data_IF_242148526175
#
_entry.id   IF_242148526175
#
_cell.length_a   1.000
_cell.length_b   1.000
_cell.length_c   1.000
_cell.angle_alpha   90.00
_cell.angle_beta   90.00
_cell.angle_gamma   90.00
#
_symmetry.space_group_name_H-M   'P 1'
#
loop_
_entity.id
_entity.type
_entity.pdbx_description
1 polymer ?
#
# COMPACT_ATOMS: atom_id res chain seq x y z
N UNK A 1 -4.69 15.63 3.30
CA UNK A 1 -6.00 15.73 2.51
C UNK A 1 -7.04 15.09 3.55
N UNK A 2 -8.53 14.71 2.87
CA UNK A 2 -9.44 13.72 3.53
C UNK A 2 -8.65 12.54 3.74
N UNK A 3 -7.80 12.24 3.01
CA UNK A 3 -7.01 11.16 3.40
C UNK A 3 -6.30 10.76 4.64
N UNK A 4 -5.87 11.50 5.16
CA UNK A 4 -5.22 11.49 6.31
C UNK A 4 -3.71 11.76 5.82
N UNK A 5 -2.37 10.71 6.69
CA UNK A 5 -1.33 11.13 5.60
C UNK A 5 -0.89 9.87 4.68
N UNK A 6 -1.37 8.47 5.46
CA UNK A 6 -1.15 7.34 4.41
C UNK A 6 -2.16 7.23 3.50
N UNK A 7 -2.81 7.97 3.31
CA UNK A 7 -4.50 7.95 2.11
C UNK A 7 -4.76 6.54 2.34
N UNK A 8 -5.46 5.90 3.74
CA UNK A 8 -5.47 4.78 3.83
C UNK A 8 -7.00 5.94 4.87
N UNK A 9 -8.40 4.53 4.55
CA UNK A 9 -9.32 5.29 5.25
C UNK A 9 -10.36 3.78 5.67
N UNK A 10 -11.05 3.94 6.39
CA UNK A 10 -12.32 3.75 6.77
C UNK A 10 -13.51 4.13 6.88
N UNK A 11 -14.53 3.70 6.41
CA UNK A 11 -15.38 2.46 6.07
C UNK A 11 -14.41 1.96 4.59
N UNK A 12 -14.39 0.61 4.47
CA UNK A 12 -13.47 0.24 3.06
C UNK A 12 -14.71 0.37 1.90
N UNK A 13 -13.86 0.49 0.85
CA UNK A 13 -14.25 0.72 -0.47
C UNK A 13 -15.98 -0.45 -0.88
N UNK A 14 -17.04 -0.10 -1.53
CA UNK A 14 -17.81 -1.05 -1.70
C UNK A 14 -17.37 -1.70 -3.41
N UNK A 15 -16.58 -1.14 -4.05
CA UNK A 15 -15.95 -2.13 -5.03
C UNK A 15 -14.96 -3.09 -4.21
N UNK A 16 -15.15 -4.24 -4.96
CA UNK A 16 -14.67 -5.42 -4.44
C UNK A 16 -13.04 -5.82 -4.09
N UNK A 17 -12.67 -5.15 -5.71
CA UNK A 17 -11.04 -5.11 -5.50
C UNK A 17 -10.39 -4.36 -5.28
N UNK A 18 -10.72 -2.94 -5.20
CA UNK A 18 -10.23 -2.27 -4.49
C UNK A 18 -10.60 -2.15 -2.91
N UNK A 19 -11.26 -3.11 -2.39
CA UNK A 19 -11.61 -3.15 -0.78
C UNK A 19 -10.43 -4.45 -0.27
N UNK A 20 -10.59 -5.40 -1.70
CA UNK A 20 -9.48 -6.41 -1.44
C UNK A 20 -8.22 -5.95 -1.06
N UNK A 21 -7.85 -5.10 -2.14
CA UNK A 21 -6.27 -4.19 -2.44
C UNK A 21 -6.41 -3.25 -0.69
N UNK A 22 -7.50 -2.87 -0.39
CA UNK A 22 -7.36 -1.74 0.88
C UNK A 22 -7.19 -2.76 2.22
N UNK A 23 -7.61 -4.09 2.40
CA UNK A 23 -7.33 -5.22 3.17
C UNK A 23 -6.08 -5.82 3.29
N UNK A 24 -5.37 -5.73 2.09
CA UNK A 24 -3.88 -6.21 1.74
C UNK A 24 -3.23 -4.78 2.19
N UNK A 25 -3.12 -4.17 2.53
CA UNK A 25 -2.72 -2.60 2.84
C UNK A 25 -2.68 -2.67 4.44
N UNK A 26 -3.38 -2.73 4.69
CA UNK A 26 -4.05 -2.88 6.19
C UNK A 26 -3.17 -3.82 6.96
N UNK A 27 -3.35 -5.18 6.27
CA UNK A 27 -2.34 -6.09 6.70
C UNK A 27 -1.13 -5.54 6.92
N UNK A 28 -0.32 -5.58 5.80
CA UNK A 28 1.09 -4.97 5.82
C UNK A 28 1.10 -4.02 6.55
N UNK A 29 0.42 -3.33 6.98
CA UNK A 29 0.37 -2.29 8.18
C UNK A 29 0.18 -2.54 9.62
N UNK A 30 0.39 -4.22 9.53
CA UNK A 30 -0.09 -4.58 10.82
C UNK A 30 -1.42 -3.95 11.43
N UNK A 31 -2.32 -3.64 11.00
CA UNK A 31 -3.37 -3.14 11.14
C UNK A 31 -4.87 -3.59 11.21
N UNK A 32 -4.63 -5.02 10.09
CA UNK A 32 -5.72 -6.45 10.55
C UNK A 32 -4.45 -7.36 10.37
N UNK A 33 -4.74 -8.22 10.96
CA UNK A 33 -4.12 -9.82 11.08
C UNK A 33 -4.58 -11.00 10.09
N UNK A 34 -4.05 -11.36 9.36
CA UNK A 34 -4.44 -12.69 8.11
C UNK A 34 -5.45 -12.54 8.25
N UNK A 35 -6.29 -13.07 8.95
CA UNK A 35 -7.76 -13.13 8.72
C UNK A 35 -8.65 -11.74 9.22
N UNK A 36 -7.71 -10.80 8.71
CA UNK A 36 -9.03 -9.30 8.69
C UNK A 36 -9.15 -8.88 10.15
N UNK A 37 -8.71 -9.66 11.23
CA UNK A 37 -9.45 -9.09 12.60
C UNK A 37 -8.21 -7.72 13.00
N UNK A 38 -9.07 -6.78 13.54
CA UNK A 38 -7.97 -5.56 14.13
C UNK A 38 -6.63 -5.95 15.13
N UNK A 39 -5.14 -5.74 14.96
CA UNK A 39 -4.61 -6.15 15.49
C UNK A 39 -4.10 -4.58 17.07
N UNK A 40 -3.17 -4.70 17.95
CA UNK A 40 -2.75 -3.14 18.82
C UNK A 40 -2.45 -2.58 17.58
N UNK A 41 -1.92 -2.45 16.82
CA UNK A 41 -1.59 -1.29 16.26
C UNK A 41 -2.43 -0.52 15.95
N UNK A 42 -4.00 -0.56 15.68
CA UNK A 42 -4.76 -0.07 15.14
C UNK A 42 -4.91 1.18 16.05
N UNK A 43 -5.21 1.09 17.41
CA UNK A 43 -5.30 1.96 18.29
C UNK A 43 -3.96 2.90 18.41
N UNK A 44 -2.84 2.56 18.04
CA UNK A 44 -1.84 3.74 17.78
C UNK A 44 -2.37 4.36 16.27
N UNK A 45 -2.25 3.46 15.36
CA UNK A 45 -2.96 4.03 14.02
C UNK A 45 -4.11 5.40 13.79
N UNK A 46 -5.12 4.76 14.82
CA UNK A 46 -6.04 5.75 15.66
C UNK A 46 -5.71 7.06 16.57
N UNK A 47 -4.79 6.84 17.17
CA UNK A 47 -4.02 7.91 18.14
C UNK A 47 -3.01 9.27 16.93
N UNK A 48 -2.53 8.60 16.38
CA UNK A 48 -1.65 9.29 14.99
C UNK A 48 -2.43 10.16 14.26
N UNK A 49 -3.42 9.43 14.13
CA UNK A 49 -4.33 10.39 12.90
C UNK A 49 -4.00 10.16 11.70
N UNK A 50 -3.35 8.75 11.34
CA UNK A 50 -2.40 8.13 10.27
C UNK A 50 -3.62 8.10 9.05
N UNK A 51 -4.93 7.11 9.81
CA UNK A 51 -6.10 6.86 8.52
C UNK A 51 -7.16 7.61 9.06
N UNK A 52 -8.27 7.48 8.29
CA UNK A 52 -9.59 8.18 8.70
C UNK A 52 -10.25 6.77 8.63
N UNK A 53 -10.80 7.14 10.12
CA UNK A 53 -11.20 5.89 10.38
C UNK A 53 -13.25 5.39 10.40
N UNK A 54 -13.77 6.53 9.89
CA UNK A 54 -15.36 6.38 9.70
C UNK A 54 -15.81 7.86 8.70
N UNK A 55 -16.87 7.22 7.98
CA UNK A 55 -17.50 8.06 6.67
C UNK A 55 -17.33 9.41 7.22
N UNK A 56 -18.13 9.80 8.28
CA UNK A 56 -18.26 11.37 8.42
C UNK A 56 -17.32 11.88 9.05
N UNK A 57 -16.20 11.61 9.34
CA UNK A 57 -14.55 12.29 9.48
C UNK A 57 -14.48 12.14 8.12
N UNK A 58 -14.20 11.81 7.39
CA UNK A 58 -13.62 11.58 6.11
C UNK A 58 -14.71 12.95 5.44
N UNK A 59 -16.01 13.05 5.22
CA UNK A 59 -16.83 13.50 4.94
C UNK A 59 -16.64 14.94 5.13
N UNK A 60 -16.48 15.30 6.58
CA UNK A 60 -16.07 16.33 7.31
C UNK A 60 -14.80 17.14 6.79
N UNK A 61 -13.87 16.70 6.25
CA UNK A 61 -12.32 16.76 5.72
C UNK A 61 -12.38 16.88 4.32
N UNK A 62 -13.09 16.12 3.67
CA UNK A 62 -13.45 16.44 2.32
C UNK A 62 -14.65 17.88 2.00
N UNK A 63 -15.74 18.10 3.16
CA UNK A 63 -16.35 19.36 3.12
C UNK A 63 -15.35 20.27 3.30
N UNK A 64 -14.82 20.44 4.13
CA UNK A 64 -13.59 21.84 4.29
C UNK A 64 -12.61 21.66 3.33
N UNK A 65 -12.53 20.58 2.43
CA UNK A 65 -11.40 20.68 1.21
C UNK A 65 -11.94 21.73 0.01
N UNK A 66 -13.33 21.15 -0.18
CA UNK A 66 -14.57 21.57 -1.51
C UNK A 66 -14.57 23.15 -1.14
N UNK A 67 -14.67 23.26 0.54
CA UNK A 67 -15.21 24.94 0.95
C UNK A 67 -14.07 25.84 0.56
N UNK A 68 -12.97 25.01 0.86
CA UNK A 68 -12.02 25.94 0.50
C UNK A 68 -11.46 26.11 -1.00
N UNK A 69 -11.66 25.29 -1.98
CA UNK A 69 -11.60 25.55 -3.53
C UNK A 69 -12.33 26.42 -3.85
N UNK A 70 -13.54 26.25 -3.24
CA UNK A 70 -14.71 27.32 -3.96
C UNK A 70 -14.45 28.25 -3.52
N UNK A 71 -13.63 28.80 -3.09
CA UNK A 71 -12.99 30.58 -2.50
C UNK A 71 -12.83 30.82 -3.96
N UNK A 72 -12.11 30.50 -4.74
CA UNK A 72 -11.38 30.59 -6.47
C UNK A 72 -12.05 29.86 -7.35
N UNK A 73 -12.94 28.17 -7.29
CA UNK A 73 -13.34 27.94 -8.18
C UNK A 73 -14.51 27.41 -8.40
N UNK A 74 -15.02 26.88 -9.40
CA UNK A 74 -16.67 26.31 -9.63
C UNK A 74 -16.51 25.02 -8.43
N UNK A 75 -17.81 25.06 -7.70
CA UNK A 75 -18.15 23.24 -6.91
C UNK A 75 -17.99 22.30 -7.95
N UNK A 76 -18.35 22.06 -8.95
CA UNK A 76 -18.17 21.21 -9.96
C UNK A 76 -16.81 20.86 -9.96
N UNK A 77 -16.01 21.68 -10.61
CA UNK A 77 -14.59 21.36 -10.68
C UNK A 77 -13.95 21.05 -8.98
N UNK A 78 -14.20 21.83 -7.92
CA UNK A 78 -13.50 21.10 -6.96
C UNK A 78 -13.79 19.55 -6.53
N UNK A 79 -15.43 19.64 -6.76
CA UNK A 79 -15.72 17.80 -6.67
C UNK A 79 -15.07 16.89 -7.57
N UNK A 80 -14.80 17.45 -8.86
CA UNK A 80 -13.90 17.21 -10.26
C UNK A 80 -13.08 16.35 -9.82
N UNK A 81 -11.99 17.12 -9.53
CA UNK A 81 -10.55 17.33 -9.03
C UNK A 81 -10.15 16.24 -7.95
N UNK A 82 -11.00 16.28 -7.08
CA UNK A 82 -10.73 15.60 -5.84
C UNK A 82 -11.42 14.26 -6.30
N UNK A 83 -12.40 13.76 -6.96
CA UNK A 83 -12.68 12.04 -6.99
C UNK A 83 -11.73 11.87 -8.10
N UNK A 84 -10.95 12.53 -9.38
CA UNK A 84 -10.02 12.32 -9.64
C UNK A 84 -8.80 11.72 -8.75
N UNK A 85 -8.63 12.42 -8.23
CA UNK A 85 -7.76 12.00 -6.72
C UNK A 85 -7.85 10.75 -6.18
N UNK A 86 -9.16 10.67 -5.78
CA UNK A 86 -9.71 9.21 -5.20
C UNK A 86 -9.52 8.29 -6.72
N UNK A 87 -9.94 8.35 -7.73
CA UNK A 87 -9.43 7.56 -8.14
C UNK A 87 -7.66 7.03 -8.37
N UNK A 88 -7.27 7.91 -8.28
CA UNK A 88 -5.47 7.92 -8.68
C UNK A 88 -5.22 6.78 -7.22
N UNK A 89 -5.87 7.18 -6.12
CA UNK A 89 -5.88 6.46 -4.80
C UNK A 89 -5.75 5.20 -5.16
N UNK A 90 -7.35 4.78 -5.72
CA UNK A 90 -7.78 3.58 -6.07
C UNK A 90 -6.49 2.38 -6.85
N UNK A 91 -5.93 3.20 -8.35
CA UNK A 91 -5.20 2.65 -9.07
C UNK A 91 -3.81 2.83 -8.50
N UNK A 92 -3.29 3.46 -6.82
CA UNK A 92 -2.30 3.53 -6.38
C UNK A 92 -1.93 2.00 -5.91
N UNK A 93 -3.33 1.70 -4.68
CA UNK A 93 -3.61 0.75 -4.21
C UNK A 93 -3.34 -0.81 -4.86
N UNK A 94 -3.93 -0.98 -5.47
CA UNK A 94 -3.95 -1.85 -6.40
C UNK A 94 -2.43 -2.15 -7.13
N UNK A 95 -1.28 -1.26 -7.81
CA UNK A 95 -0.21 -1.92 -7.70
C UNK A 95 0.64 -2.07 -6.32
N UNK A 96 0.32 -1.31 -5.07
CA UNK A 96 0.63 -1.81 -3.53
C UNK A 96 0.22 -2.55 -3.67
N UNK A 97 -0.95 -3.10 -3.59
CA UNK A 97 -1.59 -4.56 -2.93
C UNK A 97 -0.96 -5.66 -3.96
N UNK A 98 -0.98 -5.47 -5.18
CA UNK A 98 0.15 -6.79 -6.10
C UNK A 98 1.68 -6.64 -5.68
N UNK A 99 2.05 -5.97 -5.33
CA UNK A 99 3.29 -6.05 -4.91
C UNK A 99 3.71 -6.34 -3.13
N UNK A 100 2.88 -6.49 -2.26
CA UNK A 100 2.47 -7.13 -1.12
C UNK A 100 2.23 -8.18 -0.98
N UNK A 101 1.28 -8.94 -2.40
CA UNK A 101 0.72 -10.06 -2.57
C UNK A 101 2.29 -11.00 -3.26
N UNK A 102 2.98 -10.34 -3.55
CA UNK A 102 4.07 -11.12 -4.68
C UNK A 102 5.08 -11.44 -3.21
N UNK A 103 5.19 -10.26 -2.74
CA UNK A 103 5.81 -11.00 -1.47
C UNK A 103 5.62 -11.84 -0.40
N UNK A 104 3.76 -11.67 0.03
CA UNK A 104 3.37 -13.07 0.78
C UNK A 104 3.21 -14.30 0.48
N UNK A 105 3.10 -14.44 -0.99
CA UNK A 105 3.31 -15.79 -1.51
C UNK A 105 4.95 -16.35 -1.43
N UNK A 106 5.49 -15.90 -1.14
CA UNK A 106 7.29 -16.11 -0.78
C UNK A 106 7.33 -16.58 0.50
N UNK A 107 6.74 -16.02 1.72
CA UNK A 107 6.54 -16.11 2.98
C UNK A 107 5.77 -17.31 3.27
N UNK A 108 4.69 -17.40 1.99
CA UNK A 108 3.17 -18.61 2.03
C UNK A 108 3.99 -19.78 1.48
N UNK A 109 4.81 -19.81 0.48
CA UNK A 109 5.26 -20.60 -0.26
C UNK A 109 6.87 -21.32 0.95
N UNK A 110 6.84 -20.91 1.99
CA UNK A 110 8.42 -20.84 2.63
C UNK A 110 9.71 -20.47 1.90
N UNK A 111 9.82 -20.21 0.77
CA UNK A 111 10.85 -19.48 -0.22
C UNK A 111 11.26 -18.72 0.74
N UNK A 112 11.03 -17.50 1.47
CA UNK A 112 11.76 -16.62 2.90
C UNK A 112 11.26 -16.79 4.16
N UNK A 113 11.98 -16.69 5.27
CA UNK A 113 11.43 -17.34 6.18
C UNK A 113 11.25 -15.92 7.30
N UNK A 114 10.06 -16.01 7.97
CA UNK A 114 9.60 -15.12 8.72
C UNK A 114 10.77 -14.31 9.39
N UNK A 115 10.94 -13.29 9.77
CA UNK A 115 12.19 -12.60 10.29
C UNK A 115 11.30 -12.66 12.08
N UNK A 116 12.32 -12.52 13.13
CA UNK A 116 11.90 -12.45 14.57
C UNK A 116 11.44 -11.63 15.18
N UNK A 117 11.50 -10.42 14.04
CA UNK A 117 10.92 -9.12 14.39
C UNK A 117 9.74 -8.68 14.07
N UNK A 118 9.20 -9.71 13.50
CA UNK A 118 7.60 -9.73 12.40
C UNK A 118 6.91 -10.61 13.45
N UNK A 119 5.61 -10.13 13.67
CA UNK A 119 4.52 -10.75 14.15
C UNK A 119 3.59 -11.78 13.17
N UNK A 120 3.87 -11.84 12.22
CA UNK A 120 3.35 -12.56 10.96
C UNK A 120 4.30 -12.87 10.06
N UNK A 121 4.32 -13.98 9.08
CA UNK A 121 5.27 -14.13 7.57
C UNK A 121 4.47 -13.60 6.56
N UNK A 122 4.39 -12.40 6.99
CA UNK A 122 3.49 -11.35 6.09
C UNK A 122 4.43 -9.89 5.73
N UNK A 123 4.68 -9.36 4.70
CA UNK A 123 5.51 -8.24 4.58
C UNK A 123 5.35 -6.93 5.95
N UNK A 124 5.88 -6.05 6.33
CA UNK A 124 5.68 -5.60 7.40
C UNK A 124 6.43 -3.72 7.00
N UNK A 125 4.97 -3.28 5.76
CA UNK A 125 5.31 -1.65 5.57
C UNK A 125 5.97 -0.40 7.02
N UNK A 126 6.00 -1.13 7.91
CA UNK A 126 6.22 -0.27 9.21
C UNK A 126 7.57 -0.30 9.91
N UNK A 127 8.14 -1.49 9.59
CA UNK A 127 9.20 -1.41 9.49
C UNK A 127 10.73 -0.83 8.45
N UNK A 128 10.20 -0.20 8.11
CA UNK A 128 10.94 0.61 6.96
C UNK A 128 12.35 0.53 6.82
N UNK A 129 13.55 1.10 6.87
CA UNK A 129 14.71 0.57 6.62
C UNK A 129 15.22 -0.62 7.19
N UNK A 130 14.68 -1.14 7.98
CA UNK A 130 14.73 -2.31 9.14
C UNK A 130 14.23 -3.71 8.58
N UNK A 131 13.57 -3.90 7.34
CA UNK A 131 13.13 -4.56 6.50
C UNK A 131 14.76 -5.73 6.18
N UNK A 132 14.72 -6.76 6.32
CA UNK A 132 15.52 -7.14 6.60
C UNK A 132 15.91 -8.06 4.99
N UNK A 133 14.88 -8.10 3.93
CA UNK A 133 15.14 -8.35 3.02
C UNK A 133 15.27 -7.22 1.78
N UNK A 134 16.01 -7.35 0.80
CA UNK A 134 16.40 -6.28 -0.36
C UNK A 134 14.63 -5.72 -1.27
N UNK A 135 13.70 -7.34 -1.30
CA UNK A 135 12.67 -7.25 -1.85
C UNK A 135 11.35 -6.28 -0.69
N UNK A 136 11.79 -6.42 -0.02
CA UNK A 136 11.21 -5.83 1.20
C UNK A 136 11.57 -4.44 1.54
N UNK A 137 12.51 -4.20 1.27
CA UNK A 137 12.90 -2.65 1.43
C UNK A 137 12.95 -1.88 -0.11
N UNK A 138 12.39 -2.86 -1.09
CA UNK A 138 11.94 -2.26 -2.38
C UNK A 138 10.56 -2.02 -2.24
N UNK A 139 9.83 -2.83 -1.28
CA UNK A 139 8.24 -2.46 -0.98
C UNK A 139 8.03 -1.16 0.06
N UNK A 140 8.90 -1.01 0.77
CA UNK A 140 9.18 0.03 1.52
C UNK A 140 9.31 1.34 0.60
N UNK A 141 10.28 1.47 -0.12
CA UNK A 141 10.20 2.25 -0.99
C UNK A 141 9.12 3.28 -1.95
N UNK A 142 8.22 1.71 -2.36
CA UNK A 142 7.13 1.63 -3.60
C UNK A 142 6.02 2.83 -2.76
N UNK A 143 6.21 1.72 -1.04
CA UNK A 143 5.15 2.51 -0.25
C UNK A 143 5.33 3.79 0.29
N UNK A 144 6.46 4.39 0.91
CA UNK A 144 6.54 5.56 1.74
C UNK A 144 7.31 6.99 0.55
N UNK A 145 7.69 6.32 -0.53
CA UNK A 145 8.42 7.38 -1.45
C UNK A 145 7.51 7.49 -2.21
N UNK A 146 7.09 6.52 -3.54
CA UNK A 146 6.45 6.26 -5.04
C UNK A 146 5.38 6.43 -4.62
N UNK A 147 4.45 6.12 -3.96
CA UNK A 147 2.87 6.03 -3.62
C UNK A 147 2.71 7.30 -2.59
N UNK A 148 3.33 7.62 -2.15
CA UNK A 148 3.40 9.05 -1.25
C UNK A 148 3.59 10.60 -2.26
N UNK A 149 4.31 10.02 -2.83
CA UNK A 149 4.44 11.01 -4.43
C UNK A 149 3.39 11.41 -5.08
N UNK A 150 2.60 9.75 -5.95
CA UNK A 150 1.90 9.41 -6.28
C UNK A 150 0.38 10.30 -5.85
N UNK A 151 -0.08 9.90 -4.86
CA UNK A 151 -0.90 10.70 -3.22
C UNK A 151 -0.55 11.99 -3.35
N UNK A 152 0.38 12.87 -2.62
CA UNK A 152 0.29 14.05 -2.72
C UNK A 152 0.34 15.13 -3.78
N UNK A 153 1.23 14.50 -4.76
CA UNK A 153 1.18 15.36 -6.39
C UNK A 153 -0.16 15.04 -6.45
N UNK A 154 -1.07 14.34 -6.61
CA UNK A 154 -2.05 14.41 -7.29
C UNK A 154 -2.97 16.08 -6.35
N UNK A 155 -3.18 15.57 -5.24
CA UNK A 155 -3.95 16.21 -3.96
C UNK A 155 -3.39 17.86 -4.03
N UNK A 156 -1.77 18.23 -4.67
CA UNK A 156 -1.16 19.51 -4.59
C UNK A 156 -1.85 19.67 -6.28
N UNK A 157 -1.71 19.32 -7.19
CA UNK A 157 -2.32 19.61 -8.47
C UNK A 157 -0.39 19.72 -9.29
N UNK A 158 0.08 18.70 -9.08
CA UNK A 158 1.48 18.45 -9.32
C UNK A 158 2.01 17.43 -10.39
N UNK A 159 1.01 17.73 -11.65
CA UNK A 159 0.73 16.20 -12.19
C UNK A 159 1.95 15.92 -12.82
N UNK A 160 3.20 16.40 -12.88
CA UNK A 160 4.47 15.57 -13.35
C UNK A 160 5.27 14.77 -12.29
N UNK A 161 4.87 15.13 -10.93
CA UNK A 161 5.38 14.75 -9.61
C UNK A 161 4.48 13.48 -9.16
N UNK A 162 3.28 13.65 -9.06
CA UNK A 162 1.64 12.36 -9.50
C UNK A 162 2.48 11.39 -10.54
N UNK A 163 2.88 11.57 -11.47
CA UNK A 163 2.75 10.55 -12.74
C UNK A 163 4.88 10.12 -12.73
N UNK A 164 5.22 10.97 -12.96
CA UNK A 164 6.77 10.63 -13.46
C UNK A 164 7.37 10.22 -12.10
N UNK A 165 7.40 10.87 -10.69
CA UNK A 165 8.08 10.23 -10.13
C UNK A 165 7.69 9.90 -8.87
N UNK A 166 5.96 9.36 -9.03
CA UNK A 166 5.18 8.58 -8.21
C UNK A 166 4.54 7.28 -9.11
N UNK A 167 3.57 7.50 -9.65
CA UNK A 167 2.77 6.28 -10.34
C UNK A 167 3.96 5.65 -11.32
N UNK A 168 4.76 6.44 -12.20
CA UNK A 168 5.52 5.50 -13.24
C UNK A 168 6.49 4.79 -12.38
N UNK A 169 7.23 5.08 -11.29
CA UNK A 169 8.00 4.42 -10.03
C UNK A 169 7.19 3.77 -9.53
N UNK A 170 6.15 3.20 -9.28
CA UNK A 170 5.37 2.28 -8.30
C UNK A 170 5.08 0.76 -9.96
N UNK A 171 5.05 1.74 -10.86
CA UNK A 171 5.14 0.55 -11.98
C UNK A 171 6.03 -0.39 -12.38
N UNK A 172 7.29 0.56 -12.28
CA UNK A 172 8.89 0.01 -12.39
C UNK A 172 9.37 -0.90 -10.53
N UNK A 173 8.21 -0.41 -9.81
CA UNK A 173 9.33 -1.02 -8.28
C UNK A 173 8.11 -2.44 -8.49
N UNK A 174 7.27 -2.35 -9.07
CA UNK A 174 6.17 -3.48 -8.77
C UNK A 174 7.16 -4.43 -9.92
N UNK A 175 7.86 -4.47 -11.23
CA UNK A 175 8.32 -4.85 -12.00
C UNK A 175 9.21 -5.99 -11.51
N UNK A 176 10.09 -4.85 -10.56
CA UNK A 176 11.53 -5.35 -9.84
C UNK A 176 11.35 -6.17 -8.86
N UNK A 177 9.82 -6.07 -8.06
CA UNK A 177 9.43 -7.14 -6.91
C UNK A 177 9.19 -8.48 -7.89
N UNK A 178 8.67 -8.47 -8.99
CA UNK A 178 8.35 -9.46 -9.70
C UNK A 178 9.72 -10.38 -10.55
N UNK A 179 10.48 -9.38 -10.67
CA UNK A 179 11.76 -9.85 -10.50
C UNK A 179 12.33 -10.44 -9.62
N UNK A 180 12.38 -10.11 -8.60
CA UNK A 180 12.82 -10.04 -7.22
C UNK A 180 12.70 -11.73 -6.49
N UNK A 181 11.47 -11.97 -6.83
CA UNK A 181 10.24 -13.03 -6.35
C UNK A 181 10.51 -14.10 -7.08
N UNK A 182 10.77 -14.07 -8.54
CA UNK A 182 11.48 -14.93 -9.42
C UNK A 182 12.44 -15.63 -9.03
N UNK A 183 13.96 -14.48 -9.11
CA UNK A 183 15.30 -14.97 -8.61
C UNK A 183 15.09 -15.87 -7.30
N UNK A 184 14.29 -15.13 -5.88
CA UNK A 184 14.50 -15.98 -5.00
C UNK A 184 13.47 -17.74 -5.30
N UNK A 185 12.26 -17.75 -6.06
CA UNK A 185 11.79 -19.01 -6.42
C UNK A 185 12.89 -20.04 -7.26
N UNK A 186 13.61 -19.56 -8.23
CA UNK A 186 14.91 -20.34 -8.73
C UNK A 186 15.91 -20.52 -7.90
N UNK A 187 16.11 -19.69 -6.71
CA UNK A 187 17.51 -20.34 -6.10
C UNK A 187 17.05 -20.92 -5.17
N UNK A 188 15.82 -21.02 -4.69
CA UNK A 188 14.83 -21.77 -3.49
C UNK A 188 14.74 -23.01 -4.51
N UNK A 189 14.75 -23.55 -5.49
CA UNK A 189 14.12 -24.82 -6.19
C UNK A 189 15.87 -25.33 -6.56
N UNK A 190 16.92 -24.26 -6.71
CA UNK A 190 18.25 -25.00 -7.30
C UNK A 190 18.44 -25.43 -5.82
N UNK A 191 18.45 -25.40 -4.80
CA UNK A 191 18.69 -25.63 -3.27
C UNK A 191 18.23 -26.89 -2.52
N UNK A 192 17.06 -26.77 -3.70
CA UNK A 192 16.87 -28.43 -2.95
C UNK A 192 17.45 -29.72 -3.75
N UNK A 193 17.56 -30.61 -2.71
CA UNK A 193 18.76 -31.36 -3.54
C UNK A 193 17.96 -32.40 -4.16
N UNK A 194 18.44 -32.68 -5.67
CA UNK A 194 17.80 -33.66 -6.38
C UNK A 194 17.05 -34.67 -6.32
N UNK A 195 16.11 -35.19 -5.72
CA UNK A 195 15.50 -36.58 -5.44
C UNK A 195 16.24 -37.72 -6.00
N UNK A 196 17.37 -38.36 -5.77
CA UNK A 196 17.93 -39.51 -6.11
C UNK A 196 16.85 -40.59 -5.96
N UNK A 197 15.88 -41.04 -7.02
CA UNK A 197 15.23 -42.03 -7.33
C UNK A 197 16.05 -43.01 -7.29
N UNK A 198 16.17 -44.17 -6.14
CA UNK A 198 16.91 -44.75 -5.84
C UNK A 198 15.70 -45.92 -6.75
N UNK A 199 15.96 -46.71 -7.84
CA UNK A 199 15.77 -47.84 -8.59
C UNK A 199 15.84 -48.76 -7.60
#
# INVERSE_FOLDING_TARGET
TAWGFLAVRLPLSDDPQWKADQITILQALGVLDLKGNPTGRLDVVKAADVARLDAASFKKERDKMIKTCTQCHAESFAKGELEKGDEVIRQADHLLAEAIRVIADLYKDGIIDKPASYAQPFPDLLTFHDAPLPIEQKLFVMHLEHRMRTFQGTFHANPDYALWYGWSEMVRDLSEIREMAADLREKHAAAKPKRTSKK
#
